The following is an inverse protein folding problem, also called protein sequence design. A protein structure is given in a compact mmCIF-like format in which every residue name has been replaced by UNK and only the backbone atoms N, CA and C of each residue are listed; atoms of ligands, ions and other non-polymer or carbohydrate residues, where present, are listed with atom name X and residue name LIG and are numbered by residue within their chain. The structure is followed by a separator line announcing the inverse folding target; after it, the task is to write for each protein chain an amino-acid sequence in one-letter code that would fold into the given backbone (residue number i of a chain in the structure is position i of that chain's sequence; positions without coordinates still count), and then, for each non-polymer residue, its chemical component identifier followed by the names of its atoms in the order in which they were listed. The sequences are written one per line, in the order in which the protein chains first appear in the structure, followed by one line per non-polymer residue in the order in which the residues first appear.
data_IF_581418044873
#
_entry.id   IF_581418044873
#
_cell.length_a   1.000
_cell.length_b   1.000
_cell.length_c   1.000
_cell.angle_alpha   90.00
_cell.angle_beta   90.00
_cell.angle_gamma   90.00
#
_symmetry.space_group_name_H-M   'P 1'
#
loop_
_entity.id
_entity.type
_entity.pdbx_description
1 polymer ?
#
# COMPACT_ATOMS: atom_id res chain seq x y z
N UNK A 1 10.89 2.49 -4.51
CA UNK A 1 9.61 2.36 -4.44
C UNK A 1 9.09 2.87 -3.29
N UNK A 2 7.46 3.07 -3.62
CA UNK A 2 7.19 3.39 -2.66
C UNK A 2 6.37 2.19 -1.94
N UNK A 3 6.44 2.43 -0.47
CA UNK A 3 6.03 1.27 0.70
C UNK A 3 4.33 1.87 1.26
N UNK A 4 3.55 0.62 1.35
CA UNK A 4 2.38 1.04 1.88
C UNK A 4 1.74 0.02 2.92
N UNK A 5 1.01 -0.33 3.43
CA UNK A 5 0.02 -0.83 3.38
C UNK A 5 -1.59 -1.07 3.10
N UNK A 6 -1.47 -2.52 2.95
CA UNK A 6 -2.91 -3.07 2.33
C UNK A 6 -3.70 -2.57 3.22
N UNK A 7 -5.01 -2.15 2.86
CA UNK A 7 -5.96 -1.53 3.54
C UNK A 7 -7.67 -1.87 2.72
N UNK A 8 -8.89 -1.87 3.61
CA UNK A 8 -9.65 -2.30 3.26
C UNK A 8 -10.68 -0.75 3.38
N UNK A 9 -10.97 -0.32 1.87
CA UNK A 9 -12.31 0.71 1.83
C UNK A 9 -12.94 0.73 1.14
N UNK A 10 -14.71 0.63 1.63
CA UNK A 10 -15.66 0.75 1.09
C UNK A 10 -15.78 -0.53 0.31
N UNK A 11 -15.48 -1.97 1.18
CA UNK A 11 -15.21 -3.33 0.81
C UNK A 11 -14.26 -3.54 -0.45
N UNK A 12 -13.37 -2.65 -0.77
CA UNK A 12 -12.46 -2.50 -1.72
C UNK A 12 -10.98 -2.43 -0.93
N UNK A 13 -9.74 -3.56 -1.69
CA UNK A 13 -8.64 -3.09 -1.24
C UNK A 13 -7.72 -2.31 -1.83
N UNK A 14 -6.96 -1.84 -0.93
CA UNK A 14 -6.33 -0.07 -1.52
C UNK A 14 -5.56 -0.19 -0.87
N UNK A 15 -4.03 0.18 -1.16
CA UNK A 15 -2.94 0.71 -0.45
C UNK A 15 -2.87 1.63 -0.08
N UNK A 16 -2.57 1.93 0.99
CA UNK A 16 -2.69 3.20 1.86
C UNK A 16 -1.09 3.39 1.99
N UNK A 17 -0.27 4.84 0.99
CA UNK A 17 0.79 4.98 0.64
C UNK A 17 1.24 6.30 2.03
N UNK A 18 1.82 6.35 2.75
CA UNK A 18 2.36 7.73 3.22
C UNK A 18 3.33 8.12 2.73
N UNK A 19 3.05 9.48 2.42
CA UNK A 19 4.37 10.39 1.88
C UNK A 19 4.09 11.73 2.55
N UNK A 20 5.77 11.77 3.18
CA UNK A 20 6.08 12.62 4.09
C UNK A 20 5.61 14.50 3.97
N UNK A 21 5.87 14.71 2.66
CA UNK A 21 5.04 15.93 3.11
C UNK A 21 3.91 16.37 2.37
N UNK A 22 2.99 15.11 1.80
CA UNK A 22 1.85 14.99 1.06
C UNK A 22 0.82 14.40 2.11
N UNK A 23 0.70 13.81 2.66
CA UNK A 23 -0.05 12.93 3.75
C UNK A 23 0.24 11.66 3.27
N UNK A 24 -1.32 10.72 3.40
CA UNK A 24 -1.77 10.02 3.28
C UNK A 24 -2.78 9.75 1.60
N UNK A 25 -1.96 9.15 0.95
CA UNK A 25 -2.75 8.59 -0.38
C UNK A 25 -2.67 7.29 -0.45
N UNK A 26 -4.25 6.96 -0.58
CA UNK A 26 -5.15 5.58 -1.08
C UNK A 26 -5.31 5.77 -2.65
N UNK A 27 -4.61 4.57 -3.17
CA UNK A 27 -4.39 4.32 -4.83
C UNK A 27 -5.06 2.45 -4.99
N UNK A 28 -6.19 2.56 -5.89
CA UNK A 28 -6.16 1.42 -6.41
C UNK A 28 -4.92 0.60 -6.99
N UNK A 29 -4.61 -0.15 -6.86
CA UNK A 29 -2.66 -1.13 -7.28
C UNK A 29 -3.67 -2.28 -8.02
N UNK A 30 -3.23 -2.38 -9.17
CA UNK A 30 -3.84 -3.84 -9.81
C UNK A 30 -2.39 -4.82 -9.01
N UNK A 31 -2.90 -6.10 -8.75
CA UNK A 31 -1.95 -7.14 -8.76
C UNK A 31 -0.97 -7.26 -8.65
N UNK A 32 -0.75 -7.06 -10.18
CA UNK A 32 0.75 -7.38 -11.13
C UNK A 32 2.13 -6.23 -10.77
N UNK A 33 1.56 -4.95 -9.69
CA UNK A 33 1.94 -3.66 -10.03
C UNK A 33 1.99 -3.11 -8.35
N UNK A 34 1.94 -4.65 -8.00
CA UNK A 34 2.34 -5.06 -6.17
C UNK A 34 3.20 -6.03 -5.84
N UNK A 35 4.21 -5.80 -4.71
CA UNK A 35 4.44 -7.16 -4.46
C UNK A 35 4.64 -6.99 -3.05
N UNK A 36 4.53 -8.02 -2.10
CA UNK A 36 4.37 -8.09 -0.65
C UNK A 36 5.62 -7.95 -0.76
N UNK A 37 6.00 -6.74 1.01
CA UNK A 37 6.77 -6.80 1.23
C UNK A 37 7.71 -8.18 2.32
N UNK A 38 8.64 -8.64 1.70
CA UNK A 38 9.38 -10.00 2.88
C UNK A 38 9.65 -8.86 4.04
N UNK A 39 8.88 -9.52 5.03
CA UNK A 39 9.26 -9.40 6.45
C UNK A 39 10.86 -9.69 6.56
N UNK A 40 11.53 -9.31 7.35
CA UNK A 40 13.12 -10.19 8.15
C UNK A 40 12.44 -11.17 8.61
N UNK A 41 12.92 -12.64 8.48
CA UNK A 41 12.75 -13.72 8.88
C UNK A 41 13.81 -13.73 10.34
N UNK A 42 12.67 -13.05 11.18
CA UNK A 42 13.02 -12.71 12.66
C UNK A 42 13.67 -14.70 13.16
#
# INVERSE_FOLDING_TARGET
GLVGELVTMDGKSKIAVRLDMLGCACVDMPIGYVESVKAPAV
#
